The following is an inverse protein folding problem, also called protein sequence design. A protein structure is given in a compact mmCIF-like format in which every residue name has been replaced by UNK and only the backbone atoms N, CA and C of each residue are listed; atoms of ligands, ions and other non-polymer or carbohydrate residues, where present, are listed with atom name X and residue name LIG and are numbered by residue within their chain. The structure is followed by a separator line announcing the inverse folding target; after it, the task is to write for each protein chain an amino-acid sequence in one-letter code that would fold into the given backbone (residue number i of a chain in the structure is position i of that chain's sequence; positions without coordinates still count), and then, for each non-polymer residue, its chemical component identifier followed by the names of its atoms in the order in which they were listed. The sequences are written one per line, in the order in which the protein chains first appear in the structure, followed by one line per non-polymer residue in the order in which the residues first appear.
data_IF_505764971814
#
_entry.id   IF_505764971814
#
_cell.length_a   1.000
_cell.length_b   1.000
_cell.length_c   1.000
_cell.angle_alpha   90.00
_cell.angle_beta   90.00
_cell.angle_gamma   90.00
#
_symmetry.space_group_name_H-M   'P 1'
#
loop_
_entity.id
_entity.type
_entity.pdbx_description
1 polymer ?
#
# COMPACT_ATOMS: atom_id res chain seq x y z
N UNK A 1 31.54 5.69 15.82
CA UNK A 1 30.08 5.04 15.08
C UNK A 1 29.09 5.87 15.38
N UNK A 2 28.52 6.48 14.09
CA UNK A 2 27.60 7.24 14.04
C UNK A 2 26.42 6.45 13.12
N UNK A 3 25.11 6.68 13.99
CA UNK A 3 23.84 6.00 12.96
C UNK A 3 23.60 7.25 12.56
N UNK A 4 23.67 7.10 11.16
CA UNK A 4 22.87 7.86 10.15
C UNK A 4 21.20 7.21 10.44
N UNK A 5 20.33 8.21 11.51
CA UNK A 5 19.39 8.05 11.30
C UNK A 5 18.35 8.47 10.05
N UNK A 6 18.06 7.59 9.24
CA UNK A 6 16.99 8.22 7.94
C UNK A 6 15.65 8.82 8.31
N UNK A 7 15.19 9.96 8.31
CA UNK A 7 13.97 10.54 8.85
C UNK A 7 13.36 10.21 7.36
N UNK A 8 12.32 9.15 7.75
CA UNK A 8 11.13 9.70 6.94
C UNK A 8 9.80 10.59 7.35
N UNK A 9 10.17 11.68 6.56
CA UNK A 9 8.81 12.25 7.38
C UNK A 9 7.88 12.39 5.98
N UNK A 10 6.60 12.39 6.60
CA UNK A 10 5.24 12.03 5.43
C UNK A 10 5.28 12.83 4.27
N UNK A 11 5.83 14.16 4.84
CA UNK A 11 4.71 15.36 3.82
C UNK A 11 5.53 15.64 2.00
N UNK A 12 6.56 14.95 1.91
CA UNK A 12 7.17 14.45 0.41
C UNK A 12 7.99 13.66 0.12
N UNK A 13 7.53 12.42 -0.49
CA UNK A 13 8.26 11.63 -1.14
C UNK A 13 9.41 11.95 -2.24
N UNK A 14 10.29 12.47 -1.84
CA UNK A 14 10.97 12.92 -2.84
C UNK A 14 12.44 11.98 -2.10
N UNK A 15 13.01 11.51 -2.35
CA UNK A 15 14.62 10.86 -2.26
C UNK A 15 15.55 12.55 -2.68
N UNK A 16 15.87 13.27 -1.43
CA UNK A 16 16.42 14.24 -1.76
C UNK A 16 18.09 13.82 -0.77
N UNK A 17 18.79 13.50 -1.74
CA UNK A 17 20.14 13.62 -1.74
C UNK A 17 20.58 14.87 -1.23
N UNK A 18 20.78 15.17 0.25
CA UNK A 18 20.86 16.73 0.76
C UNK A 18 22.46 17.00 -0.13
N UNK A 19 22.99 17.75 -0.86
CA UNK A 19 24.11 18.43 -1.33
C UNK A 19 24.15 19.12 0.00
N UNK A 20 25.68 18.72 1.11
CA UNK A 20 25.94 19.62 2.21
C UNK A 20 26.89 20.25 1.44
N UNK A 21 26.66 21.43 1.59
CA UNK A 21 27.51 22.84 1.08
C UNK A 21 27.59 23.58 2.05
N UNK A 22 29.01 23.79 2.82
CA UNK A 22 29.97 24.71 3.46
C UNK A 22 29.83 24.47 4.64
N UNK A 23 30.53 25.45 5.74
CA UNK A 23 32.58 25.54 5.45
C UNK A 23 33.15 25.69 6.56
N UNK A 24 34.57 25.58 5.94
CA UNK A 24 35.84 25.25 6.53
C UNK A 24 36.17 24.17 6.93
N UNK A 25 37.05 23.44 7.12
CA UNK A 25 38.17 23.42 7.63
C UNK A 25 39.10 22.16 6.39
N UNK A 26 39.78 22.71 5.40
CA UNK A 26 40.42 21.71 4.37
C UNK A 26 42.23 21.60 5.55
N UNK A 27 42.27 20.68 5.39
CA UNK A 27 43.93 20.52 5.68
C UNK A 27 44.65 20.31 4.25
N UNK A 28 45.50 21.50 3.91
CA UNK A 28 46.28 21.35 2.46
C UNK A 28 46.71 20.22 2.25
N UNK A 29 47.04 19.37 1.03
CA UNK A 29 47.85 17.87 1.20
C UNK A 29 47.73 19.07 -0.05
N UNK A 30 49.45 18.73 -0.65
CA UNK A 30 50.13 19.15 -1.69
C UNK A 30 50.77 18.11 -2.16
N UNK A 31 51.18 18.19 -3.62
CA UNK A 31 50.81 16.92 -4.73
C UNK A 31 52.25 16.17 -3.87
N UNK A 32 52.36 15.09 -3.10
CA UNK A 32 54.12 14.74 -3.68
C UNK A 32 53.62 13.13 -4.29
N UNK A 33 54.41 13.10 -5.43
CA UNK A 33 53.34 11.84 -6.66
C UNK A 33 54.83 10.86 -5.22
N UNK A 34 54.11 9.58 -5.51
CA UNK A 34 54.36 8.03 -6.29
C UNK A 34 52.99 7.22 -6.51
N UNK A 35 53.15 6.32 -7.80
CA UNK A 35 52.71 5.87 -8.37
C UNK A 35 52.35 4.63 -7.26
N UNK A 36 51.05 4.09 -6.67
CA UNK A 36 50.81 2.78 -6.28
C UNK A 36 49.76 2.06 -7.15
N UNK A 37 51.00 1.53 -8.02
CA UNK A 37 50.21 0.00 -8.90
C UNK A 37 49.70 -0.66 -7.78
N UNK A 38 48.79 -0.93 -7.17
CA UNK A 38 47.85 -1.95 -6.65
C UNK A 38 47.69 -3.31 -8.31
N UNK A 39 48.44 -4.34 -8.37
CA UNK A 39 48.42 -5.08 -9.10
C UNK A 39 46.78 -5.43 -9.11
N UNK A 40 46.35 -6.23 -10.44
CA UNK A 40 45.23 -6.87 -10.70
C UNK A 40 45.51 -7.99 -10.24
N UNK A 41 44.42 -8.45 -9.05
CA UNK A 41 43.77 -9.56 -9.16
C UNK A 41 42.94 -9.96 -7.81
N UNK A 42 42.44 -9.03 -6.91
CA UNK A 42 41.62 -8.43 -6.08
C UNK A 42 40.38 -8.79 -6.48
N UNK A 43 39.81 -7.85 -7.05
CA UNK A 43 38.55 -7.15 -8.07
C UNK A 43 37.41 -8.20 -8.12
N UNK A 44 38.15 -9.24 -8.49
CA UNK A 44 37.06 -10.67 -9.57
C UNK A 44 36.71 -11.07 -8.17
N UNK A 45 36.86 -11.06 -6.97
CA UNK A 45 36.29 -11.72 -5.80
C UNK A 45 34.61 -10.64 -5.46
N UNK A 46 35.41 -9.81 -5.40
CA UNK A 46 34.33 -8.74 -4.87
C UNK A 46 33.06 -8.50 -5.84
N UNK A 47 33.20 -8.56 -7.26
CA UNK A 47 32.45 -8.46 -8.13
C UNK A 47 31.75 -9.61 -7.87
N UNK A 48 31.62 -10.96 -7.44
CA UNK A 48 30.96 -12.13 -7.29
C UNK A 48 30.05 -11.85 -6.37
N UNK A 49 30.21 -11.15 -5.56
CA UNK A 49 29.43 -10.90 -3.68
C UNK A 49 28.62 -10.17 -4.22
N UNK A 50 28.65 -8.98 -5.14
CA UNK A 50 28.12 -7.66 -5.43
C UNK A 50 26.67 -8.23 -5.53
N UNK A 51 26.27 -9.15 -6.80
CA UNK A 51 25.06 -9.08 -7.30
C UNK A 51 24.10 -9.51 -6.01
N UNK A 52 24.63 -10.94 -4.90
CA UNK A 52 24.07 -11.17 -4.03
C UNK A 52 23.76 -9.81 -2.76
N UNK A 53 24.26 -9.19 -3.00
CA UNK A 53 24.27 -7.77 -1.69
C UNK A 53 22.61 -7.16 -2.13
N UNK A 54 22.27 -7.05 -3.30
CA UNK A 54 21.05 -5.86 -3.85
C UNK A 54 19.93 -6.85 -3.37
N UNK A 55 19.84 -8.08 -3.86
CA UNK A 55 18.53 -8.84 -3.37
C UNK A 55 18.19 -8.64 -1.60
N UNK A 56 19.60 -9.10 -1.34
CA UNK A 56 19.57 -9.16 0.70
C UNK A 56 19.06 -7.80 1.15
N UNK A 57 19.33 -6.90 0.35
CA UNK A 57 18.92 -5.04 0.87
C UNK A 57 17.76 -5.51 0.65
N UNK A 58 16.87 -5.94 -0.41
CA UNK A 58 15.70 -5.41 -0.84
C UNK A 58 14.58 -6.26 0.00
N UNK A 59 15.25 -7.54 0.50
CA UNK A 59 14.45 -8.64 1.34
C UNK A 59 14.38 -7.97 2.95
N UNK A 60 15.77 -7.00 3.30
CA UNK A 60 16.12 -6.48 4.68
C UNK A 60 15.28 -4.78 4.57
N UNK A 61 15.49 -3.78 3.69
CA UNK A 61 14.23 -3.23 3.44
C UNK A 61 12.79 -3.18 3.47
N UNK A 62 11.94 -4.53 2.56
CA UNK A 62 10.74 -4.71 2.65
C UNK A 62 10.48 -5.10 3.94
N UNK A 63 11.21 -6.22 4.44
CA UNK A 63 11.05 -6.83 5.68
C UNK A 63 10.74 -5.45 6.90
N UNK A 64 11.62 -4.61 7.17
CA UNK A 64 11.65 -3.56 8.05
C UNK A 64 10.10 -2.44 7.98
N UNK A 65 10.10 -2.15 6.69
CA UNK A 65 9.21 -1.23 6.66
C UNK A 65 7.74 -1.83 5.93
N UNK A 66 7.72 -3.44 6.55
CA UNK A 66 6.01 -4.08 5.62
C UNK A 66 5.00 -3.45 6.61
N UNK A 67 5.19 -3.11 7.48
CA UNK A 67 4.08 -2.17 8.54
C UNK A 67 3.92 -0.46 8.32
N UNK A 68 4.67 0.22 7.58
CA UNK A 68 5.65 1.69 8.20
C UNK A 68 4.34 2.21 6.93
N UNK A 69 4.21 2.04 6.13
CA UNK A 69 3.85 2.64 4.88
C UNK A 69 2.24 1.97 4.62
N UNK A 70 1.09 2.84 5.21
CA UNK A 70 -0.01 2.72 4.63
C UNK A 70 -0.80 3.63 3.43
N UNK A 71 0.22 4.36 3.01
CA UNK A 71 -0.23 4.83 1.74
C UNK A 71 0.00 3.86 0.74
N UNK A 72 0.94 3.51 0.63
CA UNK A 72 1.54 2.05 -0.39
C UNK A 72 2.16 1.21 -0.27
N UNK A 73 1.02 0.41 0.61
CA UNK A 73 1.43 -0.56 1.33
C UNK A 73 2.10 -2.45 0.90
N UNK A 74 1.87 -1.94 -1.06
CA UNK A 74 3.14 -2.77 -1.77
C UNK A 74 4.71 -2.64 -2.35
N UNK A 75 5.23 -1.20 -1.69
CA UNK A 75 6.06 -1.56 -1.89
C UNK A 75 7.38 -2.24 -1.39
N UNK A 76 7.13 -2.73 0.22
CA UNK A 76 7.60 -3.12 0.69
C UNK A 76 7.68 -4.81 0.23
N UNK A 77 6.34 -5.37 0.06
CA UNK A 77 5.78 -6.08 -0.34
C UNK A 77 6.44 -6.90 -1.97
N UNK A 78 6.74 -6.03 -2.91
CA UNK A 78 7.74 -5.39 -4.36
C UNK A 78 9.04 -6.24 -3.36
N UNK A 79 9.87 -5.40 -2.73
CA UNK A 79 11.29 -5.61 -2.39
C UNK A 79 11.24 -6.82 -1.53
N UNK A 80 10.44 -7.25 -1.20
CA UNK A 80 10.51 -8.68 -0.52
C UNK A 80 10.93 -9.77 -1.44
N UNK A 81 9.43 -9.44 -2.76
CA UNK A 81 9.50 -10.55 -3.18
C UNK A 81 10.73 -10.53 -4.91
N UNK A 82 11.02 -9.36 -5.40
CA UNK A 82 12.08 -9.60 -6.15
C UNK A 82 13.03 -10.07 -5.48
N UNK A 83 13.44 -9.69 -4.15
CA UNK A 83 14.87 -9.93 -3.66
C UNK A 83 14.26 -11.54 -3.44
N UNK A 84 13.56 -11.73 -3.23
CA UNK A 84 13.81 -13.61 -3.24
C UNK A 84 13.35 -14.20 -4.28
N UNK A 85 13.27 -13.61 -5.10
CA UNK A 85 13.19 -14.16 -6.86
C UNK A 85 14.67 -13.66 -7.37
N UNK A 86 15.14 -12.63 -6.48
CA UNK A 86 16.63 -12.27 -6.72
C UNK A 86 17.72 -13.45 -6.70
N UNK A 87 17.56 -14.31 -5.05
CA UNK A 87 17.80 -15.04 -4.67
C UNK A 87 18.08 -15.96 -5.35
N UNK A 88 17.13 -16.40 -5.55
CA UNK A 88 16.53 -18.01 -6.04
C UNK A 88 17.59 -18.14 -8.01
N UNK A 89 17.29 -16.71 -8.25
CA UNK A 89 17.90 -16.93 -10.29
C UNK A 89 19.42 -16.66 -9.40
N UNK A 90 20.01 -16.03 -8.52
CA UNK A 90 21.66 -16.39 -8.39
C UNK A 90 21.87 -17.66 -7.63
N UNK A 91 21.07 -18.68 -6.74
CA UNK A 91 21.13 -19.87 -6.36
C UNK A 91 21.06 -21.14 -7.97
N UNK A 92 20.27 -20.18 -8.80
CA UNK A 92 20.07 -21.05 -9.81
C UNK A 92 21.61 -20.80 -11.05
N UNK A 93 21.57 -19.57 -11.05
CA UNK A 93 23.21 -18.87 -11.64
C UNK A 93 24.32 -19.96 -11.42
N UNK A 94 24.98 -19.97 -9.87
CA UNK A 94 26.10 -20.90 -9.23
C UNK A 94 25.74 -22.53 -9.36
N UNK A 95 24.44 -22.70 -9.13
CA UNK A 95 24.07 -24.13 -9.52
C UNK A 95 24.25 -24.56 -10.95
N UNK A 96 23.85 -24.16 -11.83
CA UNK A 96 24.15 -24.12 -12.95
C UNK A 96 25.61 -24.13 -13.86
N UNK A 97 25.98 -23.16 -13.12
CA UNK A 97 27.79 -23.64 -13.42
C UNK A 97 28.36 -24.54 -12.86
N UNK A 98 27.68 -25.11 -12.02
CA UNK A 98 28.23 -26.42 -11.15
C UNK A 98 27.76 -27.71 -12.17
N UNK A 99 26.47 -27.60 -12.96
CA UNK A 99 25.87 -28.70 -13.90
C UNK A 99 26.93 -28.43 -15.01
N UNK A 100 27.28 -27.30 -15.71
CA UNK A 100 27.81 -27.58 -16.95
C UNK A 100 29.34 -28.08 -16.87
N UNK A 101 30.04 -28.45 -15.44
CA UNK A 101 30.67 -28.40 -14.92
C UNK A 101 30.88 -30.27 -15.41
N UNK A 102 29.81 -30.92 -15.12
CA UNK A 102 29.26 -32.45 -15.42
C UNK A 102 28.37 -32.66 -16.56
N UNK A 103 28.69 -31.99 -17.55
CA UNK A 103 28.26 -32.33 -18.93
C UNK A 103 26.59 -32.92 -19.10
N UNK A 104 25.98 -32.97 -18.20
CA UNK A 104 24.52 -33.70 -18.26
C UNK A 104 23.31 -32.69 -18.67
N UNK A 105 22.96 -33.00 -19.76
CA UNK A 105 21.99 -32.03 -20.81
C UNK A 105 20.81 -32.18 -20.15
N UNK A 106 20.37 -33.46 -19.20
CA UNK A 106 18.75 -33.24 -18.52
C UNK A 106 19.60 -32.09 -17.40
N UNK A 107 20.28 -31.58 -16.69
CA UNK A 107 20.40 -30.82 -15.37
C UNK A 107 20.55 -29.70 -16.12
N UNK A 108 20.79 -29.41 -17.50
CA UNK A 108 21.18 -28.14 -18.18
C UNK A 108 19.63 -27.69 -18.50
N UNK A 109 18.80 -28.55 -19.16
CA UNK A 109 17.41 -28.71 -19.29
C UNK A 109 16.69 -27.93 -18.05
N UNK A 110 16.99 -28.63 -17.29
CA UNK A 110 16.18 -28.47 -15.95
C UNK A 110 16.54 -27.15 -15.35
N UNK A 111 17.79 -26.55 -15.26
CA UNK A 111 18.48 -25.62 -14.89
C UNK A 111 17.88 -24.23 -15.82
N UNK A 112 17.49 -24.13 -16.91
CA UNK A 112 17.03 -23.33 -17.81
C UNK A 112 15.68 -23.24 -17.49
N UNK A 113 14.67 -24.42 -17.86
CA UNK A 113 13.63 -24.43 -17.40
C UNK A 113 13.17 -23.70 -15.92
N UNK A 114 13.55 -23.96 -14.95
CA UNK A 114 13.52 -23.54 -13.85
C UNK A 114 14.11 -21.62 -13.81
N UNK A 115 14.54 -21.54 -14.35
CA UNK A 115 15.13 -19.87 -14.95
C UNK A 115 13.60 -19.10 -15.54
N UNK A 116 13.30 -19.79 -16.54
CA UNK A 116 12.14 -19.36 -17.08
C UNK A 116 11.14 -19.04 -16.42
N UNK A 117 10.49 -19.71 -15.65
CA UNK A 117 9.46 -20.13 -14.97
C UNK A 117 9.50 -19.21 -14.00
N UNK A 118 10.91 -18.82 -13.05
CA UNK A 118 11.12 -17.55 -12.03
C UNK A 118 10.59 -16.18 -12.64
N UNK A 119 11.20 -16.47 -14.17
CA UNK A 119 11.26 -15.15 -14.65
C UNK A 119 9.66 -15.10 -15.34
N UNK A 120 8.91 -15.92 -15.55
CA UNK A 120 7.61 -15.69 -15.75
C UNK A 120 6.75 -15.65 -14.56
N UNK A 121 7.43 -16.29 -13.78
CA UNK A 121 6.28 -15.81 -12.00
C UNK A 121 6.52 -14.35 -11.54
N UNK A 122 8.00 -13.69 -12.00
CA UNK A 122 7.77 -12.48 -11.35
C UNK A 122 7.32 -11.36 -12.21
N UNK A 123 7.13 -11.64 -14.11
CA UNK A 123 6.55 -10.98 -14.71
C UNK A 123 4.67 -10.92 -14.62
N UNK A 124 4.38 -12.39 -14.33
CA UNK A 124 3.24 -12.70 -13.77
C UNK A 124 2.99 -11.82 -12.49
N UNK A 125 3.57 -12.07 -11.16
CA UNK A 125 3.14 -11.32 -10.22
C UNK A 125 3.10 -9.74 -10.19
N UNK A 126 4.81 -9.26 -11.32
CA UNK A 126 4.50 -7.74 -11.67
C UNK A 126 3.35 -7.19 -12.45
N UNK A 127 2.48 -7.91 -12.96
CA UNK A 127 1.19 -7.68 -13.69
C UNK A 127 0.08 -7.66 -12.57
N UNK A 128 -0.19 -8.55 -11.85
CA UNK A 128 -0.94 -9.66 -10.90
C UNK A 128 -1.14 -8.75 -9.79
N UNK A 129 0.21 -8.29 -8.79
CA UNK A 129 -0.11 -7.76 -7.51
C UNK A 129 -0.53 -6.31 -7.23
N UNK A 130 -0.90 -6.14 -8.54
CA UNK A 130 -1.67 -4.18 -8.16
C UNK A 130 -3.23 -4.45 -9.11
N UNK A 131 -3.67 -5.88 -8.70
CA UNK A 131 -4.87 -5.50 -9.19
C UNK A 131 -5.88 -5.81 -8.41
N UNK A 132 -6.70 -5.00 -8.04
CA UNK A 132 -7.52 -4.39 -7.03
C UNK A 132 -8.84 -5.88 -7.51
N UNK A 133 -9.30 -6.09 -6.32
CA UNK A 133 -10.55 -7.26 -6.31
C UNK A 133 -11.60 -6.77 -7.38
N UNK A 134 -12.20 -7.55 -7.66
CA UNK A 134 -13.10 -7.11 -8.96
C UNK A 134 -14.41 -6.63 -7.59
N UNK A 135 -14.80 -7.06 -6.70
CA UNK A 135 -15.41 -6.50 -5.77
C UNK A 135 -15.25 -4.85 -5.48
N UNK A 136 -14.02 -4.97 -5.05
CA UNK A 136 -13.41 -3.22 -4.72
C UNK A 136 -13.97 -2.02 -5.78
N UNK A 137 -13.59 -3.26 -6.91
CA UNK A 137 -14.08 -2.24 -8.38
C UNK A 137 -15.74 -1.49 -8.08
N UNK A 138 -16.05 -2.68 -8.14
CA UNK A 138 -17.48 -2.54 -8.09
C UNK A 138 -18.23 -1.65 -6.98
N UNK A 139 -17.18 -1.99 -5.84
CA UNK A 139 -17.66 -0.89 -4.65
C UNK A 139 -17.15 0.05 -4.94
N UNK A 140 -16.14 0.87 -5.07
CA UNK A 140 -15.71 2.00 -5.66
C UNK A 140 -16.74 2.77 -6.62
N UNK A 141 -17.15 1.79 -7.56
CA UNK A 141 -17.68 2.75 -8.61
C UNK A 141 -19.25 2.94 -8.26
N UNK A 142 -20.15 2.16 -7.84
CA UNK A 142 -21.31 2.03 -7.09
C UNK A 142 -20.87 3.54 -5.98
N UNK A 143 -20.05 3.76 -5.41
CA UNK A 143 -19.91 4.63 -4.09
C UNK A 143 -20.03 6.03 -5.33
N UNK A 144 -19.38 6.12 -6.58
CA UNK A 144 -19.05 7.10 -6.96
C UNK A 144 -20.06 7.56 -7.75
N UNK A 145 -20.85 6.53 -8.04
CA UNK A 145 -22.19 6.93 -8.90
C UNK A 145 -23.35 7.27 -8.10
N UNK A 146 -23.36 6.68 -6.88
CA UNK A 146 -24.77 6.99 -5.79
C UNK A 146 -24.12 8.75 -5.58
N UNK A 147 -22.96 9.18 -5.01
CA UNK A 147 -22.86 10.55 -5.11
C UNK A 147 -23.42 11.41 -5.79
N UNK A 148 -23.73 11.14 -7.19
CA UNK A 148 -24.39 12.13 -8.08
C UNK A 148 -25.60 12.67 -7.52
N UNK A 149 -26.29 11.26 -7.04
CA UNK A 149 -27.98 11.59 -6.69
C UNK A 149 -28.08 12.22 -5.03
N UNK A 150 -27.37 13.46 -4.61
CA UNK A 150 -27.03 13.46 -3.65
C UNK A 150 -27.75 14.75 -3.64
N UNK A 151 -29.04 14.54 -2.59
CA UNK A 151 -29.98 16.20 -2.47
C UNK A 151 -28.96 16.51 -1.77
N UNK A 152 -28.30 18.40 -1.87
CA UNK A 152 -28.07 18.96 -0.95
C UNK A 152 -27.76 20.38 -2.02
N UNK A 153 -28.77 20.90 -1.97
CA UNK A 153 -29.17 22.37 -2.33
C UNK A 153 -28.45 23.13 -0.81
N UNK A 154 -28.23 22.37 -0.41
CA UNK A 154 -28.05 23.95 0.46
C UNK A 154 -26.54 24.07 1.05
N UNK A 155 -25.96 22.92 1.17
CA UNK A 155 -24.28 23.04 0.77
C UNK A 155 -23.74 22.49 -0.19
N UNK A 156 -24.65 22.11 -1.23
CA UNK A 156 -24.07 22.16 -2.27
C UNK A 156 -22.84 21.10 -2.66
N UNK A 157 -22.47 20.37 -1.64
CA UNK A 157 -21.47 19.16 -0.98
C UNK A 157 -22.16 18.19 -1.38
N UNK A 158 -22.18 17.25 -2.43
CA UNK A 158 -22.56 15.88 -2.65
C UNK A 158 -21.24 14.83 -2.14
N UNK A 159 -22.09 13.80 -1.55
CA UNK A 159 -21.33 12.78 -0.73
C UNK A 159 -22.11 11.31 -1.19
N UNK A 160 -20.78 10.13 -1.41
CA UNK A 160 -21.59 9.14 -1.66
C UNK A 160 -20.74 7.92 -0.74
N UNK A 161 -21.76 7.09 -0.36
CA UNK A 161 -21.38 5.75 0.33
C UNK A 161 -22.05 4.93 -0.34
N UNK A 162 -20.81 3.40 -0.06
CA UNK A 162 -21.36 2.10 -0.43
C UNK A 162 -20.87 1.18 0.76
N UNK A 163 -21.94 0.38 0.60
CA UNK A 163 -21.11 -0.50 2.04
C UNK A 163 -21.37 -2.10 1.30
N UNK A 164 -20.64 -2.74 1.83
CA UNK A 164 -20.29 -4.54 1.33
C UNK A 164 -20.68 -5.08 2.63
N UNK A 165 -22.03 -5.48 2.45
CA UNK A 165 -22.51 -6.50 3.09
C UNK A 165 -21.60 -8.00 3.48
N UNK A 166 -21.14 -8.88 4.38
CA UNK A 166 -20.37 -10.05 4.49
C UNK A 166 -21.38 -11.05 3.28
N UNK A 167 -22.45 -10.95 3.13
CA UNK A 167 -23.27 -11.73 1.93
C UNK A 167 -22.49 -11.28 0.58
N UNK A 168 -22.08 -10.44 0.40
CA UNK A 168 -21.72 -9.69 -0.97
C UNK A 168 -22.40 -8.90 -1.71
N UNK A 169 -23.52 -8.65 -1.16
CA UNK A 169 -24.55 -7.24 -1.61
C UNK A 169 -23.64 -5.88 -1.37
N UNK A 170 -23.78 -4.84 -2.43
CA UNK A 170 -23.36 -3.99 -2.12
C UNK A 170 -24.88 -2.90 -1.98
N UNK A 171 -24.84 -2.02 -1.10
CA UNK A 171 -25.72 -0.76 -0.65
C UNK A 171 -24.95 0.14 -0.82
N UNK A 172 -25.98 1.69 -1.24
CA UNK A 172 -25.45 2.87 -1.65
C UNK A 172 -26.20 3.62 -1.28
N UNK A 173 -25.87 4.78 -0.48
CA UNK A 173 -26.20 5.78 -0.47
C UNK A 173 -25.83 7.18 -0.57
N UNK A 174 -26.50 8.28 -0.33
CA UNK A 174 -25.82 9.65 -0.48
C UNK A 174 -26.57 10.55 0.33
N UNK A 175 -25.74 11.98 0.78
CA UNK A 175 -26.24 12.34 1.70
C UNK A 175 -27.73 13.52 1.08
N UNK A 176 -28.71 13.37 2.02
CA UNK A 176 -29.62 13.89 1.55
C UNK A 176 -30.14 15.66 2.78
N UNK A 177 -30.45 16.54 2.22
CA UNK A 177 -30.55 17.68 3.33
C UNK A 177 -31.78 18.23 3.59
N UNK A 178 -31.71 19.04 4.58
CA UNK A 178 -33.01 19.81 4.94
C UNK A 178 -33.25 20.87 5.45
N UNK A 179 -33.56 22.05 5.38
CA UNK A 179 -33.87 23.15 5.75
C UNK A 179 -33.94 23.15 7.06
N UNK A 180 -34.27 22.26 7.55
CA UNK A 180 -33.98 21.98 9.07
C UNK A 180 -32.61 21.86 8.99
N UNK A 181 -31.37 22.08 9.59
CA UNK A 181 -30.25 21.09 8.98
C UNK A 181 -29.71 19.98 10.00
N UNK A 182 -30.60 20.14 11.09
CA UNK A 182 -30.44 19.07 12.13
C UNK A 182 -30.69 17.95 11.45
N UNK A 183 -31.50 18.17 10.82
CA UNK A 183 -32.53 16.68 9.78
C UNK A 183 -31.86 16.17 9.45
N UNK A 184 -30.29 16.96 8.27
CA UNK A 184 -29.63 16.53 7.62
C UNK A 184 -28.98 14.90 7.60
N UNK A 185 -29.70 14.37 6.76
CA UNK A 185 -28.40 12.58 6.88
C UNK A 185 -27.38 12.27 5.95
N UNK A 186 -26.49 11.79 6.12
CA UNK A 186 -25.09 11.57 5.70
C UNK A 186 -25.28 10.69 5.05
N UNK A 187 -24.33 10.51 3.72
CA UNK A 187 -24.28 9.42 2.93
C UNK A 187 -24.31 7.94 3.07
N UNK A 188 -23.32 7.84 4.34
CA UNK A 188 -23.03 6.80 5.14
C UNK A 188 -24.33 6.20 5.88
N UNK A 189 -25.07 7.11 6.92
CA UNK A 189 -25.68 6.93 7.47
C UNK A 189 -26.51 6.37 6.94
N UNK A 190 -27.22 7.21 5.34
CA UNK A 190 -28.36 6.34 4.72
C UNK A 190 -28.02 4.51 4.00
N UNK A 191 -26.96 4.98 3.60
CA UNK A 191 -26.60 3.30 3.26
C UNK A 191 -26.61 2.24 4.40
N UNK A 192 -25.58 2.61 5.60
CA UNK A 192 -26.58 1.90 6.80
C UNK A 192 -28.16 1.61 7.23
N UNK A 193 -28.60 2.21 6.70
CA UNK A 193 -30.30 2.42 7.26
C UNK A 193 -30.83 1.87 6.30
N UNK A 194 -30.95 2.48 4.52
CA UNK A 194 -30.92 1.13 4.24
C UNK A 194 -30.93 -0.12 3.61
N UNK A 195 -29.25 -0.90 4.42
CA UNK A 195 -28.78 -1.74 4.26
C UNK A 195 -29.77 -2.70 5.52
N UNK A 196 -29.80 -2.07 6.83
CA UNK A 196 -30.59 -2.66 7.96
C UNK A 196 -32.41 -3.17 7.40
N UNK A 197 -32.92 -2.35 5.91
CA UNK A 197 -34.00 -2.38 5.84
C UNK A 197 -34.26 -3.16 5.34
N UNK A 198 -33.23 -3.72 4.59
CA UNK A 198 -33.06 -5.06 2.91
C UNK A 198 -32.42 -6.39 3.94
N UNK A 199 -32.61 -6.18 5.24
CA UNK A 199 -32.19 -6.96 6.37
C UNK A 199 -30.85 -7.15 6.50
N UNK A 200 -29.80 -6.51 5.91
CA UNK A 200 -28.29 -7.14 6.22
C UNK A 200 -28.10 -6.02 7.51
N UNK A 201 -27.34 -6.92 8.03
CA UNK A 201 -26.52 -6.33 9.87
C UNK A 201 -24.98 -6.80 10.18
N UNK A 202 -24.85 -7.34 9.12
CA UNK A 202 -23.35 -7.50 9.15
C UNK A 202 -22.53 -6.97 7.95
N UNK A 203 -21.19 -5.96 8.08
CA UNK A 203 -20.71 -5.55 7.41
C UNK A 203 -18.96 -5.93 7.19
N UNK A 204 -18.78 -5.71 5.94
CA UNK A 204 -17.23 -5.86 5.79
C UNK A 204 -16.47 -5.11 5.45
N UNK A 205 -17.03 -3.54 4.82
CA UNK A 205 -16.72 -2.82 4.44
C UNK A 205 -17.22 -1.32 3.89
N UNK A 206 -16.87 -0.09 4.06
CA UNK A 206 -17.79 0.81 3.42
C UNK A 206 -16.57 1.48 2.09
N UNK A 207 -17.35 2.50 1.63
CA UNK A 207 -16.43 3.18 -0.10
C UNK A 207 -17.50 4.63 0.61
N UNK A 208 -16.79 5.76 0.87
CA UNK A 208 -17.21 7.14 0.85
C UNK A 208 -16.32 7.87 0.09
N UNK A 209 -17.06 8.70 -0.70
CA UNK A 209 -16.71 9.73 -1.55
C UNK A 209 -17.39 11.37 -1.55
N UNK A 210 -16.48 12.22 -1.96
CA UNK A 210 -17.54 13.48 -1.80
C UNK A 210 -16.49 14.39 -3.23
N UNK A 211 -16.77 15.54 -3.01
CA UNK A 211 -16.49 16.12 -4.52
C UNK A 211 -14.41 16.91 -4.24
N UNK A 212 -14.22 16.40 -3.08
CA UNK A 212 -12.65 17.18 -3.01
C UNK A 212 -11.59 16.35 -3.43
N UNK A 213 -10.75 16.99 -4.30
CA UNK A 213 -9.79 16.24 -4.99
C UNK A 213 -8.47 16.03 -4.57
N UNK A 214 -7.96 16.76 -3.62
CA UNK A 214 -6.95 16.91 -3.55
C UNK A 214 -6.43 16.13 -2.12
N UNK A 215 -7.55 15.73 -1.01
CA UNK A 215 -7.33 15.31 0.01
C UNK A 215 -8.65 14.04 0.42
N UNK A 216 -8.00 13.07 0.94
CA UNK A 216 -8.90 11.80 1.46
C UNK A 216 -10.18 12.68 2.48
N UNK A 217 -11.01 12.26 2.11
CA UNK A 217 -11.81 12.81 3.45
C UNK A 217 -12.84 11.57 4.39
N UNK A 218 -12.79 11.65 5.40
CA UNK A 218 -13.28 10.68 6.52
C UNK A 218 -14.35 10.75 6.96
N UNK A 219 -15.57 9.83 7.26
CA UNK A 219 -16.65 9.62 7.76
C UNK A 219 -16.84 10.63 8.93
N UNK A 220 -18.12 11.46 8.69
CA UNK A 220 -17.44 12.43 10.19
C UNK A 220 -17.95 11.69 11.61
N UNK A 221 -18.22 12.11 12.84
CA UNK A 221 -18.05 11.62 13.80
C UNK A 221 -19.45 10.46 13.89
N UNK A 222 -20.75 11.47 13.97
CA UNK A 222 -21.68 10.77 13.97
C UNK A 222 -21.92 9.84 12.96
N UNK A 223 -21.49 9.54 11.89
CA UNK A 223 -21.38 8.20 11.02
C UNK A 223 -20.26 7.43 11.46
N UNK A 224 -19.38 7.34 12.12
CA UNK A 224 -18.64 6.54 12.74
C UNK A 224 -18.94 5.82 14.05
N UNK A 225 -19.85 6.43 14.16
CA UNK A 225 -20.26 6.31 15.79
C UNK A 225 -21.68 5.06 15.91
N UNK A 226 -22.10 5.57 14.29
CA UNK A 226 -23.19 4.68 13.59
C UNK A 226 -22.95 3.34 13.16
N UNK A 227 -21.55 3.55 12.56
CA UNK A 227 -21.23 1.88 12.16
C UNK A 227 -20.36 1.34 13.02
N UNK A 228 -20.16 1.73 14.39
CA UNK A 228 -19.36 1.00 15.32
C UNK A 228 -20.15 0.27 15.53
N UNK A 229 -21.69 0.45 15.95
CA UNK A 229 -22.83 -0.08 16.18
C UNK A 229 -23.26 -1.68 15.95
N UNK A 230 -22.83 -1.61 14.63
CA UNK A 230 -22.86 -3.13 13.66
C UNK A 230 -21.11 -3.58 13.38
N UNK A 231 -20.26 -2.92 14.53
CA UNK A 231 -19.30 -3.71 14.79
C UNK A 231 -17.92 -2.83 14.34
N UNK A 232 -16.67 -3.08 14.57
CA UNK A 232 -15.17 -2.17 14.74
C UNK A 232 -14.52 -2.55 13.37
N UNK A 233 -14.42 -4.39 13.26
CA UNK A 233 -13.26 -4.66 12.32
C UNK A 233 -14.23 -4.54 10.82
N UNK A 234 -14.11 -3.29 10.14
CA UNK A 234 -14.34 -3.16 8.38
C UNK A 234 -13.76 -2.23 8.32
N UNK A 235 -13.33 -2.66 6.63
CA UNK A 235 -12.74 -1.70 5.97
C UNK A 235 -13.11 -0.33 5.53
N UNK A 236 -12.63 1.03 5.73
CA UNK A 236 -13.25 1.92 5.38
C UNK A 236 -12.04 2.64 4.38
N UNK A 237 -12.82 2.64 3.02
CA UNK A 237 -12.23 3.26 1.33
C UNK A 237 -12.84 4.53 1.46
N UNK A 238 -11.27 5.57 1.53
CA UNK A 238 -12.22 6.51 1.59
C UNK A 238 -11.32 7.22 -0.16
N UNK A 239 -12.29 7.60 -1.10
CA UNK A 239 -12.02 7.74 -2.40
C UNK A 239 -12.19 9.05 -2.86
N UNK A 240 -11.28 9.14 -3.95
CA UNK A 240 -11.55 10.96 -4.26
C UNK A 240 -12.48 10.61 -5.60
N UNK A 241 -12.41 11.86 -6.06
CA UNK A 241 -13.49 11.96 -7.75
C UNK A 241 -12.86 11.23 -8.74
N UNK A 242 -11.23 11.15 -8.76
CA UNK A 242 -10.65 10.26 -9.78
C UNK A 242 -10.43 8.69 -9.88
N UNK A 243 -11.10 8.38 -8.57
CA UNK A 243 -10.86 6.94 -8.03
C UNK A 243 -9.91 6.29 -7.29
N UNK A 244 -8.96 6.82 -7.23
CA UNK A 244 -7.85 6.80 -6.64
C UNK A 244 -8.82 7.05 -5.03
N UNK A 245 -8.39 6.11 -4.06
CA UNK A 245 -8.55 5.89 -2.68
C UNK A 245 -7.48 5.56 -1.71
N UNK A 246 -7.72 5.87 -0.37
CA UNK A 246 -6.99 5.32 1.25
C UNK A 246 -7.90 4.43 1.89
N UNK A 247 -7.23 3.33 1.97
CA UNK A 247 -7.32 2.23 3.00
C UNK A 247 -7.06 2.72 4.57
N UNK A 248 -8.42 2.58 5.19
CA UNK A 248 -8.18 2.75 6.88
C UNK A 248 -9.40 1.92 7.47
N UNK A 249 -8.96 1.68 8.85
CA UNK A 249 -10.55 1.02 9.27
C UNK A 249 -11.05 1.74 10.50
N UNK A 250 -12.32 1.08 10.79
CA UNK A 250 -13.07 1.90 11.80
C UNK A 250 -12.93 2.16 12.87
N UNK A 251 -12.15 1.04 13.78
CA UNK A 251 -11.19 1.43 14.71
C UNK A 251 -10.04 2.33 14.71
N UNK A 252 -9.26 2.54 13.59
CA UNK A 252 -8.42 3.73 13.44
C UNK A 252 -9.06 5.33 13.53
N UNK A 253 -10.41 5.03 13.08
CA UNK A 253 -11.16 6.74 12.93
C UNK A 253 -11.47 6.70 14.11
N UNK A 254 -12.52 5.93 14.63
CA UNK A 254 -12.75 5.84 16.66
C UNK A 254 -12.43 5.04 17.49
N UNK A 255 -11.04 5.61 17.45
CA UNK A 255 -10.23 5.02 18.83
C UNK A 255 -11.42 4.99 20.19
N UNK A 256 -11.25 3.44 21.27
CA UNK A 256 -11.88 3.98 22.14
C UNK A 256 -13.23 4.03 22.50
N UNK A 257 -14.09 4.12 21.00
CA UNK A 257 -15.24 4.41 20.62
C UNK A 257 -16.61 3.36 22.09
N UNK A 258 -17.48 4.16 22.32
CA UNK A 258 -18.36 3.93 22.89
C UNK A 258 -19.07 3.10 21.81
N UNK A 259 -19.42 1.88 22.76
CA UNK A 259 -20.29 0.57 22.03
C UNK A 259 -21.60 -0.46 23.26
N UNK A 260 -21.80 -1.08 22.18
CA UNK A 260 -23.02 -2.10 23.25
C UNK A 260 -22.24 -2.65 24.43
N UNK A 261 -21.18 -2.75 24.89
CA UNK A 261 -20.50 -3.47 25.85
C UNK A 261 -20.61 -2.91 27.23
N UNK A 262 -20.28 -1.32 26.89
CA UNK A 262 -20.16 -0.01 28.43
C UNK A 262 -21.63 0.46 28.91
N UNK A 263 -22.68 -0.93 28.20
CA UNK A 263 -23.93 -0.64 28.32
C UNK A 263 -24.41 -1.61 29.28
N UNK A 264 -23.51 -2.60 29.24
CA UNK A 264 -24.04 -4.17 30.34
C UNK A 264 -23.48 -3.64 31.48
N UNK A 265 -24.75 -3.62 32.56
CA UNK A 265 -23.68 -3.74 34.51
C UNK A 265 -22.80 -4.58 34.33
#
# INVERSE_FOLDING_TARGET
MTFCRVDVSCDSCVIRLLSASGPELLPKMEPVGNAFYVGGSSWKGYMNILPALLPLSMIALGSLHINDCPKQPYIPIYLLVFGVVGILLQVQYFLGKFCTQCQNPVAEWLSTGCRLLLCLFAVCWLITAHTDSPLLKELISKCLQVRDLAYCPYSRFPVGAAILTVGGAIITGCNVENASYGLTVCAERTAVQKAVTEGHRKFSAIAVTCDIKDQFVGPCGACRQVLMEFGSHWDVYLIKPDGSYQKTTLQELLPLAFTPAHLKD
#
